data_IF_038012312179
#
_entry.id   IF_038012312179
#
_cell.length_a   1.000
_cell.length_b   1.000
_cell.length_c   1.000
_cell.angle_alpha   90.00
_cell.angle_beta   90.00
_cell.angle_gamma   90.00
#
_symmetry.space_group_name_H-M   'P 1'
#
loop_
_entity.id
_entity.type
_entity.pdbx_description
1 polymer ?
#
# COMPACT_ATOMS: atom_id res chain seq x y z
N UNK A 1 9.47 0.88 -15.83
CA UNK A 1 10.10 0.61 -15.11
C UNK A 1 11.87 1.99 -14.88
N UNK A 2 12.65 2.69 -14.48
CA UNK A 2 13.11 3.50 -14.29
C UNK A 2 14.63 3.35 -14.80
N UNK A 3 15.36 1.86 -14.09
CA UNK A 3 16.37 1.53 -14.24
C UNK A 3 16.38 -0.38 -14.40
N UNK A 4 17.70 -0.49 -15.15
CA UNK A 4 18.24 -2.06 -14.90
C UNK A 4 17.82 -2.91 -13.57
N UNK A 5 18.72 -2.47 -12.25
CA UNK A 5 18.21 -3.21 -11.29
C UNK A 5 16.70 -2.99 -10.59
N UNK A 6 15.79 -2.16 -11.26
CA UNK A 6 14.13 -2.65 -10.81
C UNK A 6 13.91 -3.19 -11.35
N UNK A 7 14.59 -3.46 -13.06
CA UNK A 7 13.76 -4.04 -14.29
C UNK A 7 14.26 -6.05 -13.66
N UNK A 8 15.79 -6.61 -13.27
CA UNK A 8 15.54 -7.17 -12.78
C UNK A 8 14.78 -7.63 -11.44
N UNK A 9 14.57 -7.07 -10.62
CA UNK A 9 13.79 -6.88 -9.41
C UNK A 9 12.23 -7.62 -9.71
N UNK A 10 11.88 -6.72 -10.69
CA UNK A 10 10.59 -7.07 -11.55
C UNK A 10 10.63 -8.21 -11.71
N UNK A 11 11.55 -9.10 -12.62
CA UNK A 11 11.38 -10.20 -13.13
C UNK A 11 11.95 -11.22 -12.70
N UNK A 12 12.72 -11.12 -11.37
CA UNK A 12 13.02 -12.06 -9.90
C UNK A 12 11.40 -12.38 -9.55
N UNK A 13 10.21 -12.11 -9.57
CA UNK A 13 9.01 -12.24 -9.16
C UNK A 13 8.30 -13.09 -10.56
N UNK A 14 8.73 -12.95 -11.78
CA UNK A 14 7.87 -13.01 -12.73
C UNK A 14 8.67 -14.67 -12.43
N UNK A 15 9.60 -15.16 -12.64
CA UNK A 15 10.58 -16.32 -12.41
C UNK A 15 10.21 -17.22 -11.09
N UNK A 16 9.91 -16.51 -9.90
CA UNK A 16 9.62 -17.11 -8.32
C UNK A 16 8.11 -17.42 -8.47
N UNK A 17 7.08 -16.97 -9.47
CA UNK A 17 5.48 -17.63 -9.10
C UNK A 17 5.49 -18.97 -8.43
N UNK A 18 5.05 -19.25 -7.37
CA UNK A 18 4.86 -20.75 -7.27
C UNK A 18 4.20 -21.69 -7.98
N UNK A 19 3.84 -23.05 -8.17
CA UNK A 19 3.36 -23.33 -9.21
C UNK A 19 1.57 -23.64 -8.66
N UNK A 20 0.94 -23.34 -7.59
CA UNK A 20 -0.09 -22.79 -7.30
C UNK A 20 -0.40 -21.54 -7.56
N UNK A 21 0.07 -20.87 -8.37
CA UNK A 21 -0.39 -19.59 -8.83
C UNK A 21 0.09 -19.68 -10.05
N UNK A 22 -0.77 -18.55 -10.94
CA UNK A 22 -0.61 -18.11 -12.34
C UNK A 22 -0.62 -16.65 -12.87
N UNK A 23 0.18 -16.41 -13.41
CA UNK A 23 0.36 -14.88 -14.33
C UNK A 23 -0.98 -15.05 -15.45
N UNK A 24 -2.10 -14.65 -15.02
CA UNK A 24 -3.40 -14.13 -16.25
C UNK A 24 -3.33 -13.73 -17.22
N UNK A 25 -2.01 -12.54 -17.00
CA UNK A 25 -1.64 -11.38 -18.58
C UNK A 25 -0.28 -10.95 -17.95
N UNK A 26 0.76 -10.42 -19.17
CA UNK A 26 1.55 -9.62 -19.23
C UNK A 26 2.71 -11.01 -18.32
N UNK A 27 3.48 -10.58 -17.72
CA UNK A 27 4.79 -11.38 -17.54
C UNK A 27 5.79 -11.42 -17.80
N UNK A 28 6.17 -10.67 -18.84
CA UNK A 28 7.21 -10.36 -20.17
C UNK A 28 7.78 -9.30 -19.70
N UNK A 29 8.77 -9.18 -20.00
CA UNK A 29 9.57 -7.71 -20.79
C UNK A 29 9.08 -7.38 -22.17
N UNK A 30 8.43 -6.24 -22.16
CA UNK A 30 8.36 -5.26 -24.08
C UNK A 30 9.90 -5.57 -24.84
N UNK A 31 10.08 -6.54 -25.78
CA UNK A 31 10.96 -6.65 -26.77
C UNK A 31 11.07 -5.15 -27.65
N UNK A 32 11.80 -3.91 -26.72
CA UNK A 32 12.42 -2.40 -27.24
C UNK A 32 13.27 -1.83 -26.39
N UNK A 33 13.90 -1.42 -26.83
CA UNK A 33 14.86 -0.67 -25.81
C UNK A 33 14.23 0.22 -24.87
N UNK A 34 14.67 0.25 -23.98
CA UNK A 34 14.66 0.17 -22.09
C UNK A 34 14.05 -0.53 -21.47
N UNK A 35 13.75 -0.14 -20.63
CA UNK A 35 13.20 -1.06 -18.82
C UNK A 35 11.50 -0.92 -19.20
N UNK A 36 10.91 -2.10 -20.21
CA UNK A 36 9.33 -1.41 -20.39
C UNK A 36 8.72 -2.99 -20.00
N UNK A 37 8.07 -3.66 -19.25
CA UNK A 37 7.96 -4.51 -18.57
C UNK A 37 5.89 -3.94 -18.84
N UNK A 38 5.52 -5.45 -19.41
CA UNK A 38 4.25 -5.25 -19.60
C UNK A 38 3.07 -5.32 -18.21
N UNK A 39 1.74 -4.75 -18.41
CA UNK A 39 0.71 -4.99 -16.78
C UNK A 39 0.76 -6.22 -16.42
N UNK A 40 1.05 -6.43 -15.45
CA UNK A 40 1.09 -8.34 -15.23
C UNK A 40 0.37 -8.01 -14.16
N UNK A 41 -0.61 -9.44 -13.89
CA UNK A 41 -1.54 -9.70 -13.26
C UNK A 41 -1.44 -11.44 -12.48
N UNK A 42 -1.03 -11.31 -11.65
CA UNK A 42 -0.35 -12.76 -10.42
C UNK A 42 -1.53 -13.07 -10.20
N UNK A 43 -2.38 -14.39 -9.91
CA UNK A 43 -3.87 -15.10 -9.77
C UNK A 43 -3.27 -15.90 -8.50
N UNK A 44 -4.39 -16.45 -7.85
CA UNK A 44 -4.16 -17.51 -7.32
C UNK A 44 -2.99 -17.95 -6.18
N UNK A 45 -2.81 -16.35 -5.60
CA UNK A 45 -1.70 -16.43 -4.72
C UNK A 45 -1.82 -16.60 -2.77
N UNK A 46 -1.03 -17.33 -2.39
CA UNK A 46 -1.09 -17.42 -0.67
C UNK A 46 -0.62 -16.37 0.05
N UNK A 47 -1.61 -16.02 1.19
CA UNK A 47 -0.88 -14.69 1.67
C UNK A 47 0.64 -14.96 2.62
N UNK A 48 0.93 -16.27 1.98
CA UNK A 48 2.57 -16.31 2.66
C UNK A 48 3.72 -16.10 1.53
N UNK A 49 2.92 -15.88 0.13
CA UNK A 49 4.02 -15.85 -1.07
C UNK A 49 4.62 -14.52 -1.00
N UNK A 50 6.01 -14.61 -1.49
CA UNK A 50 6.42 -13.50 -1.65
C UNK A 50 6.04 -12.11 -2.27
N UNK A 51 5.04 -12.78 -3.10
CA UNK A 51 3.96 -11.98 -4.39
C UNK A 51 3.21 -10.87 -3.42
N UNK A 52 2.84 -11.43 -1.98
CA UNK A 52 1.98 -10.53 -1.32
C UNK A 52 2.51 -10.34 0.15
N UNK A 53 3.84 -10.51 0.00
CA UNK A 53 4.85 -10.14 1.57
C UNK A 53 6.06 -8.80 1.08
N UNK A 54 5.81 -8.93 0.28
CA UNK A 54 7.33 -7.73 -0.68
C UNK A 54 6.67 -6.92 -1.51
N UNK A 55 7.09 -6.06 -1.59
CA UNK A 55 6.80 -4.84 -2.72
C UNK A 55 7.39 -4.93 -3.71
N UNK A 56 6.67 -5.20 -5.22
CA UNK A 56 7.19 -5.37 -6.08
C UNK A 56 7.91 -4.45 -6.75
N UNK A 57 7.24 -2.98 -6.59
CA UNK A 57 7.58 -1.75 -7.03
C UNK A 57 7.59 -1.32 -8.40
N UNK A 58 6.76 -2.09 -9.35
CA UNK A 58 6.50 -2.29 -10.74
C UNK A 58 4.96 -2.71 -11.50
N UNK A 59 4.74 -2.49 -12.70
CA UNK A 59 3.53 -3.09 -13.42
C UNK A 59 2.63 -4.35 -13.14
N UNK A 60 2.70 -4.77 -11.93
CA UNK A 60 2.30 -6.10 -11.20
C UNK A 60 1.25 -5.57 -10.17
N UNK A 61 -0.35 -6.40 -10.42
CA UNK A 61 -0.79 -6.67 -9.37
C UNK A 61 -1.33 -7.94 -9.03
N UNK A 62 -1.11 -8.03 -7.55
CA UNK A 62 -1.84 -9.76 -7.30
C UNK A 62 -3.50 -9.56 -6.89
N UNK A 63 -3.63 -11.04 -7.11
CA UNK A 63 -5.33 -10.95 -6.46
C UNK A 63 -5.40 -12.28 -6.29
N UNK A 64 -6.31 -12.29 -4.79
CA UNK A 64 -6.42 -12.84 -3.79
C UNK A 64 -7.93 -12.62 -3.84
N UNK A 65 -8.52 -13.98 -3.80
CA UNK A 65 -9.91 -14.43 -3.26
C UNK A 65 -10.15 -14.32 -2.02
N UNK A 66 -11.47 -13.80 -1.25
CA UNK A 66 -11.75 -14.21 0.22
C UNK A 66 -13.18 -14.40 0.28
N UNK A 67 -13.51 -14.94 1.27
CA UNK A 67 -14.84 -15.88 1.04
C UNK A 67 -15.87 -14.91 1.65
N UNK A 68 -15.30 -14.03 2.92
CA UNK A 68 -16.38 -13.54 3.98
C UNK A 68 -15.38 -11.92 4.18
N UNK A 69 -16.09 -10.88 4.94
CA UNK A 69 -15.31 -9.88 5.53
C UNK A 69 -14.28 -10.14 6.76
N UNK A 70 -14.67 -11.14 7.03
CA UNK A 70 -13.48 -11.26 8.33
C UNK A 70 -11.88 -11.64 7.30
N UNK A 71 -12.10 -12.78 6.49
CA UNK A 71 -11.06 -12.99 6.10
C UNK A 71 -10.30 -12.08 4.90
N UNK A 72 -11.39 -10.90 4.09
CA UNK A 72 -11.10 -10.25 3.58
C UNK A 72 -9.52 -9.22 5.09
N UNK A 73 -10.20 -8.71 6.11
CA UNK A 73 -9.92 -8.26 6.91
C UNK A 73 -8.42 -8.69 7.85
N UNK A 74 -8.26 -10.28 7.85
CA UNK A 74 -7.11 -10.77 8.08
C UNK A 74 -6.07 -10.64 6.79
N UNK A 75 -6.50 -10.88 6.00
CA UNK A 75 -5.81 -10.58 4.19
C UNK A 75 -5.31 -9.39 4.47
N UNK A 76 -5.78 -8.38 4.35
CA UNK A 76 -5.61 -7.15 4.22
C UNK A 76 -4.32 -6.49 4.98
N UNK A 77 -4.75 -6.89 6.33
CA UNK A 77 -3.84 -7.12 7.19
C UNK A 77 -2.71 -7.41 7.66
N UNK A 78 -2.46 -8.72 7.04
CA UNK A 78 -1.46 -10.04 7.02
C UNK A 78 -0.44 -10.11 6.43
N UNK A 79 -0.16 -8.13 6.01
CA UNK A 79 1.13 -8.25 5.35
C UNK A 79 2.35 -6.66 6.49
N UNK A 80 2.95 -7.20 5.81
CA UNK A 80 4.79 -5.96 6.77
C UNK A 80 3.57 -4.69 6.64
N UNK A 81 3.14 -4.26 5.69
CA UNK A 81 3.21 -2.74 5.30
C UNK A 81 1.66 -2.09 5.97
N UNK A 82 1.61 -1.14 5.68
CA UNK A 82 0.12 -0.20 5.96
C UNK A 82 0.22 1.14 5.47
N UNK A 83 0.24 1.45 4.58
CA UNK A 83 0.24 2.95 3.57
C UNK A 83 -1.01 3.23 3.98
N UNK A 84 -1.44 2.48 2.92
CA UNK A 84 -2.71 2.80 1.94
C UNK A 84 -3.66 1.43 1.81
N UNK A 85 -5.01 1.62 1.82
CA UNK A 85 -5.56 0.90 1.55
C UNK A 85 -6.98 1.42 0.87
N UNK A 86 -7.54 0.69 0.04
CA UNK A 86 -9.21 0.85 -0.43
C UNK A 86 -10.08 0.03 -0.34
N UNK A 87 -11.51 0.45 -0.46
CA UNK A 87 -12.79 -0.20 0.16
C UNK A 87 -13.52 0.27 -0.51
N UNK A 88 -14.41 -0.77 -1.46
CA UNK A 88 -15.44 -0.40 -2.74
C UNK A 88 -16.84 -1.65 -2.08
N UNK A 89 -17.79 -0.65 -1.61
CA UNK A 89 -18.89 -1.29 -1.88
C UNK A 89 -19.98 -0.52 -1.68
N UNK A 90 -21.02 -0.71 -1.84
CA UNK A 90 -22.82 0.49 -1.63
C UNK A 90 -23.05 0.36 0.13
N UNK A 91 -22.97 -0.68 0.48
CA UNK A 91 -22.77 -0.56 2.18
C UNK A 91 -21.67 0.09 2.99
N UNK A 92 -22.46 1.03 3.55
CA UNK A 92 -21.95 2.02 4.20
C UNK A 92 -21.71 1.71 5.41
N UNK A 93 -22.52 1.01 5.98
CA UNK A 93 -21.99 0.08 7.43
C UNK A 93 -20.82 -0.72 7.17
N UNK A 94 -20.81 -1.40 6.64
CA UNK A 94 -19.53 -2.16 5.79
C UNK A 94 -18.14 -1.83 5.98
N UNK A 95 -18.43 -0.55 4.94
CA UNK A 95 -17.45 0.65 4.15
C UNK A 95 -16.84 0.91 5.70
N UNK A 96 -17.50 1.47 6.63
CA UNK A 96 -16.86 2.18 7.99
C UNK A 96 -16.42 1.24 9.19
N UNK A 97 -16.72 -0.10 8.96
CA UNK A 97 -16.65 -1.48 9.74
C UNK A 97 -15.33 -1.59 9.13
N UNK A 98 -15.14 -1.41 7.90
CA UNK A 98 -13.87 -2.02 7.32
C UNK A 98 -12.37 -0.79 7.31
N UNK A 99 -13.15 0.18 7.43
CA UNK A 99 -12.34 1.46 7.36
C UNK A 99 -11.20 1.83 9.27
N UNK A 100 -12.31 1.12 10.02
CA UNK A 100 -11.55 0.56 11.30
C UNK A 100 -10.84 -0.46 11.95
N UNK A 101 -11.43 -1.52 10.84
CA UNK A 101 -10.45 -2.68 11.01
C UNK A 101 -9.08 -2.86 10.39
N UNK A 102 -8.92 -1.53 9.16
CA UNK A 102 -7.86 -1.97 8.54
C UNK A 102 -6.86 -1.20 9.20
N UNK A 103 -5.43 -1.95 9.27
CA UNK A 103 -4.31 -1.77 10.39
C UNK A 103 -3.11 -0.94 8.76
N UNK A 104 -4.34 0.27 8.30
CA UNK A 104 -3.56 1.42 7.16
C UNK A 104 -3.20 2.64 7.67
N UNK A 105 -2.37 3.86 7.21
CA UNK A 105 -2.36 5.08 7.92
C UNK A 105 -3.70 5.52 6.52
N UNK A 106 -3.87 5.15 5.80
CA UNK A 106 -4.90 5.94 4.84
C UNK A 106 -5.93 4.56 4.03
N UNK A 107 -7.41 4.85 4.22
CA UNK A 107 -8.65 4.18 3.56
C UNK A 107 -9.14 5.10 3.35
N UNK A 108 -9.19 4.89 1.82
CA UNK A 108 -10.48 5.27 0.76
C UNK A 108 -11.42 4.16 0.88
N UNK A 109 -12.72 4.88 0.70
CA UNK A 109 -13.93 3.93 0.38
C UNK A 109 -14.43 4.47 -0.93
N UNK A 110 -14.89 3.87 -1.73
CA UNK A 110 -14.98 4.09 -3.37
C UNK A 110 -14.34 5.26 -4.14
N UNK A 111 -13.01 4.62 -3.66
CA UNK A 111 -11.63 5.96 -4.73
C UNK A 111 -10.59 5.24 -3.89
N UNK A 112 -9.73 5.59 -5.01
CA UNK A 112 -8.66 5.90 -4.68
C UNK A 112 -7.20 6.48 -5.15
N UNK A 113 -6.31 6.73 -4.32
CA UNK A 113 -5.13 7.77 -4.11
C UNK A 113 -5.84 9.65 -4.16
N UNK A 114 -6.73 9.89 -4.11
CA UNK A 114 -7.28 11.12 -3.67
C UNK A 114 -6.29 11.50 -2.56
N UNK A 115 -5.52 12.65 -2.16
CA UNK A 115 -4.65 13.31 -1.41
C UNK A 115 -5.23 14.59 -1.43
N UNK A 116 -5.47 14.93 -0.25
CA UNK A 116 -5.49 16.82 -0.06
C UNK A 116 -4.98 17.33 1.00
N UNK A 117 -4.47 18.18 1.18
CA UNK A 117 -3.09 18.92 1.97
C UNK A 117 -3.83 19.16 3.55
N UNK A 118 -5.25 19.18 3.60
CA UNK A 118 -5.34 19.17 4.75
C UNK A 118 -6.43 17.71 5.65
N UNK A 119 -5.44 16.73 5.06
CA UNK A 119 -5.63 15.24 5.67
C UNK A 119 -3.85 14.54 6.04
N UNK A 120 -4.05 14.11 6.93
CA UNK A 120 -2.54 13.86 6.86
C UNK A 120 -2.03 12.51 5.89
N UNK A 121 -1.24 12.13 5.42
CA UNK A 121 -0.75 10.91 4.88
C UNK A 121 0.20 10.20 5.09
N UNK A 122 0.41 9.00 5.51
CA UNK A 122 1.31 8.34 6.09
C UNK A 122 0.87 6.67 6.36
N UNK A 123 1.86 5.81 6.93
CA UNK A 123 1.88 4.57 7.05
C UNK A 123 1.86 4.12 8.66
N UNK A 124 1.36 3.24 8.58
CA UNK A 124 1.82 2.11 9.85
C UNK A 124 3.07 1.47 9.61
N UNK A 125 3.53 0.25 10.39
CA UNK A 125 3.89 -0.80 10.69
C UNK A 125 5.34 -0.58 9.27
N UNK A 126 6.09 -1.25 8.91
CA UNK A 126 6.81 -1.15 7.93
C UNK A 126 6.93 0.45 6.88
N UNK A 127 5.88 0.61 6.82
CA UNK A 127 5.48 1.53 5.67
C UNK A 127 5.78 2.80 6.19
N UNK A 128 6.13 2.97 7.94
CA UNK A 128 7.03 4.46 8.61
C UNK A 128 5.73 4.88 9.62
N UNK A 129 5.71 5.72 9.83
CA UNK A 129 4.46 5.89 10.86
C UNK A 129 4.67 7.87 10.88
N UNK A 130 5.64 8.95 10.37
CA UNK A 130 5.26 9.98 10.00
C UNK A 130 3.97 10.26 9.22
N UNK A 131 3.91 11.90 9.36
CA UNK A 131 3.10 11.84 8.64
C UNK A 131 2.95 13.05 7.52
N UNK A 132 2.60 13.03 5.85
CA UNK A 132 3.04 14.23 5.21
C UNK A 132 1.32 15.12 5.46
N UNK A 133 1.22 16.36 5.13
CA UNK A 133 0.27 17.03 4.70
C UNK A 133 -0.35 17.36 6.67
N UNK A 134 -1.23 18.43 6.32
CA UNK A 134 -2.20 18.59 7.51
C UNK A 134 -1.28 19.10 8.52
N UNK A 135 -1.86 19.53 9.80
CA UNK A 135 -1.07 19.81 10.95
C UNK A 135 -0.09 19.53 11.28
N UNK A 136 -0.23 17.85 11.28
CA UNK A 136 0.53 17.13 11.88
C UNK A 136 1.75 16.87 10.73
N UNK A 137 1.91 17.50 9.07
CA UNK A 137 3.41 17.31 8.24
C UNK A 137 3.71 19.05 9.17
N UNK A 138 3.03 19.64 9.05
CA UNK A 138 3.45 21.44 9.57
C UNK A 138 4.36 21.11 11.40
N UNK A 139 3.63 20.43 11.93
CA UNK A 139 4.88 19.86 12.99
C UNK A 139 5.76 20.00 12.96
N UNK A 140 6.28 18.75 12.23
CA UNK A 140 7.11 17.94 12.28
C UNK A 140 8.23 18.85 11.62
N UNK A 141 7.97 20.14 10.89
CA UNK A 141 8.70 20.71 10.78
C UNK A 141 9.10 21.96 11.60
N UNK A 142 8.17 21.99 12.76
CA UNK A 142 8.67 23.27 13.58
C UNK A 142 9.27 22.61 15.00
N UNK A 143 9.70 23.43 16.16
CA UNK A 143 9.86 23.08 17.22
C UNK A 143 8.99 24.01 18.19
N UNK A 144 8.39 23.58 18.94
CA UNK A 144 7.19 23.83 20.33
C UNK A 144 8.31 24.59 21.15
N UNK A 145 8.19 25.42 21.53
CA UNK A 145 9.02 26.18 22.85
C UNK A 145 8.05 26.91 23.81
N UNK A 146 7.88 26.70 25.40
CA UNK A 146 7.25 26.88 26.13
C UNK A 146 7.73 28.31 25.91
N UNK A 147 7.50 29.04 26.55
CA UNK A 147 8.09 30.65 27.17
C UNK A 147 7.00 31.37 28.14
N UNK A 148 7.57 31.26 29.65
CA UNK A 148 6.35 31.76 30.88
C UNK A 148 7.64 33.02 31.28
N UNK A 149 7.00 33.96 31.59
CA UNK A 149 7.74 35.34 32.10
C UNK A 149 6.45 35.49 33.61
N UNK A 150 7.63 35.79 34.78
CA UNK A 150 6.35 36.05 36.02
C UNK A 150 6.71 37.60 35.81
N UNK A 151 5.99 38.27 35.87
CA UNK A 151 6.18 39.68 36.00
C UNK A 151 5.78 40.72 37.30
N UNK A 152 5.60 39.33 38.33
CA UNK A 152 5.69 39.81 39.76
C UNK A 152 6.72 39.64 40.51
N UNK A 153 7.98 40.00 40.01
CA UNK A 153 9.29 39.53 40.34
C UNK A 153 10.04 41.17 40.70
#
# INVERSE_FOLDING_TARGET
VNNPNQLARVKSFFEDVPSHAKITTGGKQVSRDGFFIEPTVIADLKQGDRHIQEEIFGPVITVQKFKDEAEAIKLANGVVYGLASSVWTSNHSRAMRLAKAFDFGCVWINCHIPVVAEMPHGGYKRSGYGKDLSAYGFEDYTRIKHVMTNLGA
#
